data_IF_523965648717
#
_entry.id   IF_523965648717
#
_cell.length_a   1.000
_cell.length_b   1.000
_cell.length_c   1.000
_cell.angle_alpha   90.00
_cell.angle_beta   90.00
_cell.angle_gamma   90.00
#
_symmetry.space_group_name_H-M   'P 1'
#
loop_
_entity.id
_entity.type
_entity.pdbx_description
1 polymer ?
#
# COMPACT_ATOMS: atom_id res chain seq x y z
N UNK A 1 13.65 -21.63 -0.02
CA UNK A 1 12.05 -21.77 0.55
C UNK A 1 12.43 -20.09 1.23
N UNK A 2 13.62 -19.68 2.53
CA UNK A 2 13.82 -19.06 3.26
C UNK A 2 13.66 -17.25 2.61
N UNK A 3 14.40 -16.97 1.27
CA UNK A 3 14.49 -15.95 0.34
C UNK A 3 12.45 -15.75 -0.07
N UNK A 4 11.49 -17.01 -0.55
CA UNK A 4 10.40 -16.79 -1.57
C UNK A 4 9.79 -16.32 0.10
N UNK A 5 9.80 -16.83 1.09
CA UNK A 5 8.57 -16.43 2.44
C UNK A 5 9.50 -14.98 2.41
N UNK A 6 10.04 -14.50 2.75
CA UNK A 6 10.96 -13.10 3.05
C UNK A 6 9.91 -12.07 1.93
N UNK A 7 10.21 -12.76 0.50
CA UNK A 7 9.00 -11.99 -0.46
C UNK A 7 7.81 -11.91 -0.22
N UNK A 8 7.27 -13.01 0.00
CA UNK A 8 6.33 -12.76 0.05
C UNK A 8 5.60 -12.11 1.79
N UNK A 9 6.40 -12.08 2.69
CA UNK A 9 5.72 -11.19 4.08
C UNK A 9 6.22 -9.91 3.18
N UNK A 10 7.43 -9.19 2.47
CA UNK A 10 6.93 -7.62 2.14
C UNK A 10 6.21 -7.66 1.03
N UNK A 11 5.47 -8.43 0.05
CA UNK A 11 4.33 -8.26 -0.39
C UNK A 11 3.08 -8.13 0.48
N UNK A 12 2.95 -9.12 1.33
CA UNK A 12 1.96 -8.90 2.12
C UNK A 12 1.55 -7.85 3.03
N UNK A 13 2.42 -7.54 3.74
CA UNK A 13 2.84 -6.12 4.74
C UNK A 13 2.65 -5.01 4.09
N UNK A 14 3.16 -4.74 3.09
CA UNK A 14 2.79 -3.33 1.98
C UNK A 14 1.70 -3.48 1.61
N UNK A 15 1.23 -4.71 0.79
CA UNK A 15 -0.49 -4.76 0.45
C UNK A 15 -1.62 -4.43 1.55
N UNK A 16 -0.71 -5.09 2.45
CA UNK A 16 -2.11 -4.81 3.78
C UNK A 16 -2.37 -3.56 4.17
N UNK A 17 -0.72 -3.09 4.08
CA UNK A 17 -0.84 -1.49 4.72
C UNK A 17 -1.41 -0.39 3.75
N UNK A 18 -1.41 -0.69 2.62
CA UNK A 18 -1.51 0.03 1.39
C UNK A 18 -2.89 -0.15 1.19
N UNK A 19 -3.85 -1.24 1.28
CA UNK A 19 -5.39 -1.90 1.29
C UNK A 19 -6.08 -0.82 2.61
N UNK A 20 -5.85 -1.39 3.94
CA UNK A 20 -6.30 -0.78 4.63
C UNK A 20 -6.10 0.50 5.41
N UNK A 21 -4.97 0.85 4.95
CA UNK A 21 -4.64 2.18 5.04
C UNK A 21 -5.15 3.40 4.15
N UNK A 22 -5.69 2.05 3.11
CA UNK A 22 -6.38 3.49 2.08
C UNK A 22 -7.93 3.45 2.57
N UNK A 23 -9.02 2.55 2.88
CA UNK A 23 -10.20 2.14 3.37
C UNK A 23 -10.31 3.00 4.36
N UNK A 24 -9.26 2.70 5.54
CA UNK A 24 -9.50 3.86 7.09
C UNK A 24 -9.05 5.32 6.46
N UNK A 25 -8.39 5.80 5.84
CA UNK A 25 -8.22 7.16 5.41
C UNK A 25 -9.37 7.59 4.63
N UNK A 26 -10.44 6.63 4.45
CA UNK A 26 -11.39 6.85 3.41
C UNK A 26 -12.37 6.75 3.99
N UNK A 27 -12.58 6.22 5.08
CA UNK A 27 -13.70 6.69 6.11
C UNK A 27 -13.61 7.56 6.79
N UNK A 28 -12.21 7.83 7.67
CA UNK A 28 -11.78 8.87 8.22
C UNK A 28 -12.64 10.43 7.53
N UNK A 29 -12.62 10.16 5.95
CA UNK A 29 -12.95 11.47 5.31
C UNK A 29 -14.79 11.67 5.25
N UNK A 30 -15.60 10.29 6.06
CA UNK A 30 -16.81 10.74 6.53
C UNK A 30 -17.42 11.98 7.31
N UNK A 31 -18.63 12.69 6.73
CA UNK A 31 -18.46 14.13 7.58
C UNK A 31 -19.12 13.59 8.99
N UNK A 32 -19.93 12.37 9.35
CA UNK A 32 -20.06 12.15 10.36
C UNK A 32 -18.76 11.64 11.72
N UNK A 33 -17.69 11.13 11.01
CA UNK A 33 -16.47 10.64 11.45
C UNK A 33 -15.53 12.19 11.74
N UNK A 34 -14.83 12.55 10.67
CA UNK A 34 -14.36 13.81 10.94
C UNK A 34 -14.58 15.00 9.57
N UNK A 35 -15.26 14.73 8.32
CA UNK A 35 -15.02 15.53 7.46
C UNK A 35 -14.16 15.49 6.34
N UNK A 36 -13.83 17.09 6.24
CA UNK A 36 -12.86 17.77 5.46
C UNK A 36 -11.71 18.43 6.76
N UNK A 37 -11.54 18.10 7.55
CA UNK A 37 -11.14 18.61 9.23
C UNK A 37 -9.86 18.44 8.80
N UNK A 38 -8.89 19.26 9.72
CA UNK A 38 -7.71 19.08 9.62
C UNK A 38 -6.92 17.63 9.95
N UNK A 39 -7.64 16.91 10.70
CA UNK A 39 -7.46 15.66 10.81
C UNK A 39 -7.15 14.75 10.06
N UNK A 40 -8.42 14.76 8.98
CA UNK A 40 -8.67 14.03 7.92
C UNK A 40 -7.36 14.29 7.13
N UNK A 41 -6.76 15.43 6.52
CA UNK A 41 -5.82 15.68 5.78
C UNK A 41 -4.60 15.47 6.46
N UNK A 42 -4.29 15.62 7.37
CA UNK A 42 -3.17 14.90 8.37
C UNK A 42 -2.96 13.51 8.57
N UNK A 43 -3.72 12.77 8.74
CA UNK A 43 -4.11 11.56 8.56
C UNK A 43 -3.82 11.30 7.10
N UNK A 44 -4.54 11.15 5.88
CA UNK A 44 -4.01 11.51 4.86
C UNK A 44 -2.92 11.50 4.17
N UNK A 45 -2.09 12.59 4.43
CA UNK A 45 -0.48 13.07 4.30
C UNK A 45 0.35 11.72 4.83
N UNK A 46 0.28 11.29 6.17
CA UNK A 46 0.83 10.55 6.44
C UNK A 46 0.67 8.85 6.28
N UNK A 47 -0.77 8.76 5.31
CA UNK A 47 -0.73 8.00 4.79
C UNK A 47 -0.08 7.62 3.60
N UNK A 48 0.36 8.51 2.89
CA UNK A 48 1.20 8.82 2.12
C UNK A 48 2.52 8.66 2.24
N UNK A 49 3.14 8.99 2.95
CA UNK A 49 4.90 9.07 3.70
C UNK A 49 4.77 7.66 3.99
N UNK A 50 3.98 7.13 5.11
CA UNK A 50 4.21 5.89 5.47
C UNK A 50 4.28 5.15 4.31
N UNK A 51 3.28 4.82 3.57
CA UNK A 51 3.25 3.64 1.75
C UNK A 51 4.38 4.53 1.24
N UNK A 52 4.85 5.64 1.37
CA UNK A 52 6.01 5.42 -0.26
C UNK A 52 7.18 5.10 0.68
N UNK A 53 7.48 5.30 2.33
CA UNK A 53 8.51 4.84 3.28
C UNK A 53 8.59 3.13 2.82
N UNK A 54 7.01 2.31 3.03
CA UNK A 54 6.89 0.71 3.21
C UNK A 54 7.72 0.41 1.53
N UNK A 55 7.10 1.03 0.63
CA UNK A 55 7.42 0.53 -1.15
C UNK A 55 9.09 0.67 -1.05
N UNK A 56 9.59 1.58 -0.41
CA UNK A 56 10.90 2.40 -0.32
C UNK A 56 11.49 1.11 0.04
N UNK A 57 11.49 0.27 1.04
CA UNK A 57 12.27 -0.72 1.99
C UNK A 57 11.99 -2.34 1.04
N UNK A 58 10.52 -2.14 1.03
CA UNK A 58 10.09 -3.17 -0.26
C UNK A 58 11.46 -3.09 -1.70
N UNK A 59 11.60 -2.22 -2.12
CA UNK A 59 11.98 -2.03 -3.56
C UNK A 59 13.81 -2.24 -3.13
N UNK A 60 14.01 -1.84 -1.82
CA UNK A 60 15.37 -1.64 -1.15
C UNK A 60 15.72 -3.47 -0.94
N UNK A 61 14.93 -4.22 -0.04
CA UNK A 61 14.90 -5.58 0.09
C UNK A 61 15.15 -6.55 -1.11
N UNK A 62 14.29 -6.20 -1.57
CA UNK A 62 14.04 -7.14 -2.88
C UNK A 62 15.39 -6.69 -3.93
N UNK A 63 16.00 -5.62 -4.22
CA UNK A 63 17.34 -5.21 -4.67
C UNK A 63 18.37 -6.04 -4.39
N UNK A 64 18.53 -6.61 -2.85
CA UNK A 64 19.76 -6.66 -1.97
C UNK A 64 19.54 -8.82 -2.17
N UNK A 65 18.51 -8.63 -2.45
CA UNK A 65 18.12 -10.42 -2.72
C UNK A 65 18.42 -11.56 -3.98
N UNK A 66 18.75 -10.31 -5.21
CA UNK A 66 19.38 -10.61 -6.10
C UNK A 66 20.77 -10.19 -7.02
N UNK A 67 21.54 -11.06 -7.02
CA UNK A 67 22.65 -11.11 -8.08
C UNK A 67 22.77 -10.52 -9.79
N UNK A 68 21.49 -11.25 -10.23
CA UNK A 68 21.34 -10.38 -11.52
C UNK A 68 20.74 -9.12 -12.00
N UNK A 69 21.24 -8.39 -12.41
CA UNK A 69 20.81 -7.05 -12.44
C UNK A 69 19.13 -7.28 -13.59
N UNK A 70 19.57 -8.18 -14.20
CA UNK A 70 17.94 -8.06 -15.01
C UNK A 70 16.34 -8.88 -14.36
N UNK A 71 16.94 -9.78 -13.57
CA UNK A 71 16.01 -10.42 -12.44
C UNK A 71 15.48 -9.28 -11.12
N UNK A 72 16.63 -8.44 -10.90
CA UNK A 72 16.42 -7.16 -9.99
C UNK A 72 15.36 -6.33 -10.32
N UNK A 73 15.78 -6.12 -11.93
CA UNK A 73 14.98 -4.82 -12.40
C UNK A 73 13.18 -5.17 -12.51
N UNK A 74 13.18 -6.59 -13.19
CA UNK A 74 11.50 -7.92 -13.10
C UNK A 74 10.96 -7.68 -12.03
N UNK A 75 11.80 -8.06 -10.46
CA UNK A 75 11.06 -8.25 -9.65
C UNK A 75 10.71 -6.70 -8.80
N UNK A 76 11.51 -5.83 -9.18
CA UNK A 76 11.00 -4.44 -8.72
C UNK A 76 9.78 -3.72 -9.29
N UNK A 77 9.88 -4.49 -10.55
CA UNK A 77 8.34 -3.48 -12.12
C UNK A 77 7.59 -4.84 -11.52
N UNK A 78 7.54 -5.54 -10.94
CA UNK A 78 6.57 -6.77 -10.54
C UNK A 78 5.77 -6.10 -8.93
N UNK A 79 6.79 -5.83 -8.26
CA UNK A 79 6.56 -5.65 -6.96
C UNK A 79 5.75 -4.08 -7.08
N UNK A 80 6.33 -3.37 -7.60
CA UNK A 80 5.14 -1.89 -8.20
C UNK A 80 4.08 -2.17 -8.65
N UNK A 81 4.04 -3.04 -9.46
CA UNK A 81 2.41 -3.04 -10.30
C UNK A 81 1.49 -3.64 -8.85
N UNK A 82 2.09 -4.85 -8.53
CA UNK A 82 0.93 -5.37 -7.08
C UNK A 82 0.57 -4.04 -6.37
N UNK A 83 1.83 -3.43 -6.16
CA UNK A 83 1.31 -2.46 -5.15
C UNK A 83 -0.10 -1.56 -5.70
N UNK A 84 -0.12 -0.80 -7.08
CA UNK A 84 -0.61 -0.45 -8.08
C UNK A 84 -1.76 -0.84 -7.97
N UNK A 85 -1.95 -2.08 -7.99
CA UNK A 85 -3.13 -3.26 -8.52
C UNK A 85 -3.72 -3.34 -6.82
N UNK A 86 -3.47 -3.14 -5.56
CA UNK A 86 -3.58 -3.37 -4.56
C UNK A 86 -4.30 -2.06 -4.03
N UNK A 87 -3.91 -0.96 -4.90
CA UNK A 87 -4.51 0.00 -4.13
C UNK A 87 -5.43 0.72 -5.21
N UNK A 88 -5.44 0.41 -6.58
CA UNK A 88 -6.63 0.32 -7.11
C UNK A 88 -8.08 -1.03 -6.69
N UNK A 89 -7.14 -2.45 -6.35
CA UNK A 89 -8.40 -2.82 -5.58
C UNK A 89 -9.01 -1.97 -4.19
N UNK A 90 -8.46 -1.38 -3.51
CA UNK A 90 -8.98 -0.52 -2.33
C UNK A 90 -9.72 0.37 -3.16
N UNK A 91 -9.64 1.21 -3.92
CA UNK A 91 -10.50 2.28 -4.51
C UNK A 91 -12.14 1.69 -4.91
N UNK A 92 -11.77 0.42 -6.13
CA UNK A 92 -12.75 -0.88 -6.10
C UNK A 92 -13.92 -1.37 -4.42
N UNK A 93 -13.33 -1.92 -3.94
CA UNK A 93 -13.68 -1.61 -2.59
C UNK A 93 -14.58 -1.16 -1.82
N UNK A 94 -14.04 0.66 -2.04
CA UNK A 94 -14.32 1.45 -0.99
C UNK A 94 -15.66 1.57 -1.69
N UNK A 95 -15.78 2.41 -3.16
CA UNK A 95 -16.63 2.15 -4.30
C UNK A 95 -17.82 1.57 -3.58
N UNK A 96 -17.30 0.29 -3.89
CA UNK A 96 -18.43 -0.77 -3.83
C UNK A 96 -19.36 -1.46 -2.57
N UNK A 97 -18.65 -1.02 -1.54
CA UNK A 97 -18.80 -1.72 -0.23
C UNK A 97 -19.22 -0.49 0.76
N UNK A 98 -17.45 0.44 0.46
CA UNK A 98 -17.49 1.07 1.86
C UNK A 98 -18.19 2.61 1.78
N UNK A 99 -18.13 3.14 0.77
CA UNK A 99 -19.71 4.43 0.44
C UNK A 99 -20.26 4.08 1.33
N UNK A 100 -21.08 3.13 1.21
CA UNK A 100 -22.57 3.11 1.99
C UNK A 100 -22.33 2.57 3.43
N UNK A 101 -21.30 2.33 4.16
CA UNK A 101 -21.11 2.27 5.41
C UNK A 101 -20.78 3.56 6.16
N UNK A 102 -20.97 4.49 5.33
CA UNK A 102 -20.08 6.13 5.86
C UNK A 102 -21.44 6.88 5.84
#
# INVERSE_FOLDING_TARGET
MRKIIEYLIIYLITGTFVFLGKVFVYMLGDEQAFGESALYYFCNFIYYVVAFYIIYIGVKRLRLNNASKTNRVMDVSIFIICVFLVYWSANVFISNYVVYLV
#
